data_IF_441509690556
#
_entry.id   IF_441509690556
#
_cell.length_a   1.000
_cell.length_b   1.000
_cell.length_c   1.000
_cell.angle_alpha   90.00
_cell.angle_beta   90.00
_cell.angle_gamma   90.00
#
_symmetry.space_group_name_H-M   'P 1'
#
loop_
_entity.id
_entity.type
_entity.pdbx_description
1 polymer ?
#
# COMPACT_ATOMS: atom_id res chain seq x y z
N UNK A 1 4.22 -5.79 -10.38
CA UNK A 1 3.89 -6.38 -9.06
C UNK A 1 4.26 -5.30 -7.76
N UNK A 2 3.55 -4.60 -6.89
CA UNK A 2 3.89 -3.51 -5.83
C UNK A 2 4.18 -4.24 -4.29
N UNK A 3 5.14 -4.05 -3.78
CA UNK A 3 5.54 -4.41 -2.24
C UNK A 3 5.39 -3.05 -1.57
N UNK A 4 5.43 -3.10 -0.45
CA UNK A 4 4.71 -2.12 0.48
C UNK A 4 5.65 -3.02 1.70
N UNK A 5 6.54 -1.76 2.32
CA UNK A 5 6.43 -1.67 3.70
C UNK A 5 5.86 -1.38 4.70
N UNK A 6 5.74 -1.00 6.16
CA UNK A 6 5.92 0.17 6.93
C UNK A 6 6.65 1.44 7.03
N UNK A 7 6.07 2.36 7.21
CA UNK A 7 6.71 3.67 7.06
C UNK A 7 7.87 3.41 8.42
N UNK A 8 7.12 2.95 9.72
CA UNK A 8 8.49 2.72 10.86
C UNK A 8 9.48 2.23 10.54
N UNK A 9 9.35 1.21 9.45
CA UNK A 9 10.38 -0.33 8.96
C UNK A 9 11.34 0.74 8.29
N UNK A 10 11.45 1.74 7.51
CA UNK A 10 12.35 2.27 6.59
C UNK A 10 13.44 2.45 7.38
N UNK A 11 13.81 3.01 8.56
CA UNK A 11 15.06 3.16 8.80
C UNK A 11 15.76 1.68 9.04
N UNK A 12 14.71 0.41 9.24
CA UNK A 12 15.47 -0.41 8.53
C UNK A 12 15.88 -1.10 7.72
N UNK A 13 15.18 -0.67 6.61
CA UNK A 13 15.48 -1.03 5.09
C UNK A 13 16.76 -0.20 4.95
N UNK A 14 17.08 1.15 5.13
CA UNK A 14 17.98 1.73 4.88
C UNK A 14 19.18 1.32 5.95
N UNK A 15 19.40 0.69 6.64
CA UNK A 15 20.68 -0.11 7.41
C UNK A 15 20.77 -1.25 6.69
N UNK A 16 19.82 -1.80 6.29
CA UNK A 16 19.56 -3.55 5.29
C UNK A 16 20.42 -3.06 3.61
N UNK A 17 19.93 -1.81 3.17
CA UNK A 17 20.36 -1.72 2.10
C UNK A 17 21.98 -1.13 1.64
N UNK A 18 22.26 -0.44 3.13
CA UNK A 18 23.58 0.25 3.16
C UNK A 18 23.98 1.13 1.83
N UNK A 19 25.02 1.90 1.87
CA UNK A 19 25.90 2.78 0.98
C UNK A 19 25.82 1.79 -0.35
N UNK A 20 25.19 0.56 -0.93
CA UNK A 20 24.65 -0.08 -2.25
C UNK A 20 23.67 0.65 -2.76
N UNK A 21 23.05 1.15 -2.27
CA UNK A 21 21.57 1.72 -2.78
C UNK A 21 21.26 2.71 -2.41
N UNK A 22 21.08 3.73 -3.33
CA UNK A 22 20.19 4.91 -3.46
C UNK A 22 19.06 4.80 -3.05
N UNK A 23 18.39 5.57 -1.56
CA UNK A 23 16.96 5.57 -1.18
C UNK A 23 16.36 7.16 -1.69
N UNK A 24 14.96 7.20 -1.93
CA UNK A 24 14.58 8.08 -2.39
C UNK A 24 13.50 8.59 -1.81
N UNK A 25 12.77 9.67 -0.72
CA UNK A 25 11.18 9.59 -0.88
C UNK A 25 10.74 10.36 -1.29
N UNK A 26 9.72 10.02 -1.88
CA UNK A 26 8.86 10.97 -2.51
C UNK A 26 7.50 10.96 -2.46
N UNK A 27 7.02 12.15 -2.11
CA UNK A 27 5.67 12.84 -1.63
C UNK A 27 5.12 13.98 -2.50
N UNK A 28 3.75 14.15 -2.75
CA UNK A 28 3.19 15.25 -2.97
C UNK A 28 4.13 16.21 -4.36
N UNK A 29 4.97 15.37 -5.09
CA UNK A 29 5.55 15.96 -6.14
C UNK A 29 6.82 16.06 -5.96
N UNK A 30 7.40 16.63 -4.55
CA UNK A 30 8.81 16.11 -3.97
C UNK A 30 9.50 15.07 -4.19
N UNK A 31 10.74 14.82 -4.17
CA UNK A 31 11.65 14.24 -4.08
C UNK A 31 13.02 14.32 -3.30
N UNK A 32 13.36 13.55 -2.63
CA UNK A 32 14.46 13.95 -1.49
C UNK A 32 15.15 12.72 -1.51
N UNK A 33 17.06 13.15 -1.28
CA UNK A 33 17.39 11.66 -0.81
C UNK A 33 17.07 11.15 0.30
N UNK A 34 17.29 9.95 0.77
CA UNK A 34 17.26 9.40 2.38
C UNK A 34 18.65 9.06 2.59
N UNK A 35 19.24 9.97 3.27
CA UNK A 35 20.46 10.32 3.80
C UNK A 35 20.85 10.35 5.67
N UNK A 36 21.96 10.12 5.75
CA UNK A 36 21.91 10.27 7.29
C UNK A 36 22.35 11.67 7.81
N UNK A 37 22.40 12.67 6.91
CA UNK A 37 21.76 14.13 6.73
C UNK A 37 20.05 14.67 7.29
N UNK A 38 19.19 13.63 5.95
CA UNK A 38 17.79 13.77 5.93
C UNK A 38 17.50 12.15 5.71
N UNK A 39 16.98 11.39 7.40
CA UNK A 39 16.68 10.06 7.65
C UNK A 39 15.32 9.45 7.34
N UNK A 40 14.05 11.02 7.70
CA UNK A 40 13.10 10.63 8.06
C UNK A 40 12.16 11.30 6.30
N UNK A 41 11.63 9.98 6.40
CA UNK A 41 10.31 9.80 5.42
C UNK A 41 9.22 11.09 5.69
N UNK A 42 8.61 11.61 4.97
CA UNK A 42 8.05 12.59 4.88
C UNK A 42 6.36 12.12 4.22
N UNK A 43 5.12 12.26 4.70
CA UNK A 43 3.64 12.00 3.87
C UNK A 43 3.23 10.79 4.56
N UNK A 44 2.27 10.48 4.37
CA UNK A 44 1.17 9.15 4.74
C UNK A 44 1.34 8.30 3.70
N UNK A 45 1.31 9.16 2.78
CA UNK A 45 0.91 7.91 1.17
C UNK A 45 2.23 7.96 0.40
N UNK A 46 3.62 8.61 0.91
CA UNK A 46 4.90 8.69 0.32
C UNK A 46 5.37 7.30 0.02
N UNK A 47 6.71 7.38 -1.16
CA UNK A 47 7.03 6.10 -1.73
C UNK A 47 8.48 6.24 -1.52
N UNK A 48 8.88 5.08 -0.81
CA UNK A 48 10.70 4.76 -1.70
C UNK A 48 10.73 4.60 -2.85
N UNK A 49 11.86 5.07 -3.58
CA UNK A 49 12.42 4.41 -4.94
C UNK A 49 13.69 4.43 -4.59
N UNK A 50 14.47 2.77 -5.06
CA UNK A 50 15.51 2.49 -5.12
C UNK A 50 16.15 2.81 -6.59
N UNK A 51 17.51 3.03 -6.35
CA UNK A 51 18.66 2.85 -7.23
C UNK A 51 20.07 2.46 -7.14
N UNK A 52 20.92 2.24 -7.85
CA UNK A 52 22.12 1.76 -7.33
C UNK A 52 23.15 3.39 -7.07
N UNK A 53 23.00 4.46 -7.55
CA UNK A 53 23.79 5.54 -7.86
C UNK A 53 22.74 6.45 -8.24
N UNK A 54 23.54 7.81 -8.14
CA UNK A 54 22.27 8.96 -9.09
C UNK A 54 22.11 9.34 -10.78
N UNK A 55 22.66 8.10 -11.17
CA UNK A 55 22.44 8.65 -12.61
C UNK A 55 21.43 6.73 -13.07
N UNK A 56 21.53 5.93 -12.58
CA UNK A 56 21.60 4.63 -12.62
C UNK A 56 20.20 4.58 -12.92
N UNK A 57 19.23 3.55 -13.21
CA UNK A 57 17.84 3.56 -13.61
C UNK A 57 16.65 3.16 -12.28
N UNK A 58 15.84 3.70 -12.39
CA UNK A 58 14.97 2.83 -11.03
C UNK A 58 15.07 1.53 -10.61
N UNK A 59 15.14 0.91 -9.60
CA UNK A 59 15.05 -0.46 -9.59
C UNK A 59 13.65 -1.05 -9.26
N UNK A 60 13.55 -0.60 -7.94
CA UNK A 60 12.46 -0.90 -7.09
C UNK A 60 11.69 0.54 -6.80
N UNK A 61 10.20 0.52 -6.87
CA UNK A 61 8.93 1.51 -5.93
C UNK A 61 8.26 0.86 -5.09
N UNK A 62 8.88 1.38 -3.71
CA UNK A 62 8.38 0.80 -2.73
C UNK A 62 7.48 1.92 -1.82
N UNK A 63 6.04 1.82 -2.52
CA UNK A 63 4.89 2.68 -1.89
C UNK A 63 5.08 2.26 0.01
N UNK A 64 4.58 3.32 0.65
CA UNK A 64 4.53 3.16 1.97
C UNK A 64 3.68 2.49 2.59
N UNK A 65 3.23 1.96 3.37
CA UNK A 65 2.18 1.90 4.68
C UNK A 65 2.22 2.92 6.04
N UNK A 66 1.25 3.60 5.88
CA UNK A 66 1.17 4.16 7.40
C UNK A 66 0.91 2.82 8.51
N UNK A 67 1.87 3.47 9.50
CA UNK A 67 1.43 2.27 10.86
C UNK A 67 0.87 3.35 11.88
N UNK A 68 -0.17 3.08 12.57
CA UNK A 68 -0.28 3.71 13.90
C UNK A 68 -0.15 2.85 14.82
N UNK A 69 1.29 3.02 15.88
CA UNK A 69 1.58 1.91 17.19
C UNK A 69 1.99 0.71 16.59
N UNK A 70 2.69 0.38 15.07
CA UNK A 70 2.72 -0.33 14.75
C UNK A 70 1.67 -1.42 14.31
N UNK A 71 0.12 -0.86 14.20
CA UNK A 71 -0.68 -1.27 13.15
C UNK A 71 -0.35 -0.81 11.57
N UNK A 72 -1.63 -1.62 10.89
CA UNK A 72 -1.77 -1.55 9.68
C UNK A 72 -2.48 -0.46 9.86
N UNK A 73 -1.86 0.75 8.97
CA UNK A 73 -3.38 1.99 8.54
C UNK A 73 -3.54 1.98 7.18
N UNK A 74 -4.79 2.26 6.75
CA UNK A 74 -5.31 2.93 5.90
C UNK A 74 -4.69 4.17 5.16
N UNK A 75 -3.74 4.23 3.95
CA UNK A 75 -3.41 5.62 3.40
C UNK A 75 -4.63 6.52 3.37
N UNK A 76 -5.63 5.68 2.82
CA UNK A 76 -7.02 6.64 2.67
C UNK A 76 -7.85 7.09 3.59
N UNK A 77 -7.78 5.85 4.33
CA UNK A 77 -8.73 5.98 5.61
C UNK A 77 -8.15 5.70 7.11
N UNK A 78 -7.15 7.15 7.57
CA UNK A 78 -6.72 6.97 8.71
C UNK A 78 -7.15 6.00 10.00
N UNK A 79 -8.40 6.19 9.91
CA UNK A 79 -9.62 5.32 10.71
C UNK A 79 -9.61 4.08 10.87
N UNK A 80 -9.38 3.34 9.84
CA UNK A 80 -8.89 2.12 9.60
C UNK A 80 -7.50 2.12 10.07
N UNK A 81 -7.56 0.96 10.92
CA UNK A 81 -6.42 0.29 11.66
C UNK A 81 -6.81 -1.02 11.69
N UNK A 82 -5.40 -1.98 11.50
CA UNK A 82 -5.92 -3.57 11.86
C UNK A 82 -4.30 -3.93 12.59
N UNK A 83 -4.56 -4.94 13.08
CA UNK A 83 -2.96 -5.78 13.10
C UNK A 83 -2.91 -6.39 11.75
N UNK A 84 -1.68 -6.55 11.57
CA UNK A 84 -0.99 -7.08 10.26
C UNK A 84 -1.20 -8.07 9.63
N UNK A 85 -1.35 -9.47 10.32
CA UNK A 85 -2.60 -10.62 10.13
C UNK A 85 -3.92 -10.58 10.13
N UNK A 86 -4.58 -9.35 9.81
CA UNK A 86 -6.20 -9.28 9.56
C UNK A 86 -5.87 -8.64 8.52
N UNK A 87 -4.77 -7.62 8.85
CA UNK A 87 -5.15 -6.79 7.35
C UNK A 87 -4.24 -7.50 5.51
N UNK A 88 -3.56 -8.67 6.18
CA UNK A 88 -3.18 -9.19 4.66
C UNK A 88 -3.21 -10.95 5.10
N UNK A 89 -3.02 -11.68 4.51
CA UNK A 89 -2.38 -13.49 4.71
C UNK A 89 -1.03 -13.63 3.76
N UNK A 90 -0.51 -15.09 4.15
CA UNK A 90 0.55 -15.46 3.79
C UNK A 90 0.04 -16.47 2.82
N UNK A 91 0.22 -16.54 1.67
CA UNK A 91 -0.03 -17.50 0.94
C UNK A 91 0.50 -18.83 1.12
N UNK A 92 0.69 -20.23 0.02
CA UNK A 92 1.40 -21.36 0.06
C UNK A 92 2.70 -21.20 -0.19
N UNK A 93 3.68 -20.35 -1.13
CA UNK A 93 4.23 -20.12 -1.48
C UNK A 93 5.33 -18.73 -0.13
N UNK A 94 4.73 -18.63 0.93
CA UNK A 94 5.14 -17.84 1.75
C UNK A 94 5.31 -16.18 1.69
N UNK A 95 4.50 -15.64 0.77
CA UNK A 95 4.38 -14.20 0.05
C UNK A 95 3.04 -13.67 0.98
N UNK A 96 3.43 -13.01 1.75
CA UNK A 96 2.59 -12.28 2.17
C UNK A 96 1.68 -11.32 1.67
N UNK A 97 0.31 -10.73 1.20
CA UNK A 97 -0.37 -10.32 -0.05
C UNK A 97 -1.75 -9.75 1.34
N UNK A 98 -1.67 -8.81 0.93
CA UNK A 98 -2.95 -7.53 1.10
C UNK A 98 -4.22 -8.12 1.13
N UNK A 99 -5.19 -8.38 1.86
CA UNK A 99 -6.36 -9.01 2.08
C UNK A 99 -7.27 -8.39 0.87
N UNK A 100 -7.87 -9.54 -0.17
CA UNK A 100 -8.44 -8.58 -1.35
C UNK A 100 -9.75 -7.73 -1.40
N UNK A 101 -10.56 -7.69 -0.07
CA UNK A 101 -11.41 -6.84 0.18
C UNK A 101 -11.01 -5.26 0.33
N UNK A 102 -9.98 -5.21 1.01
CA UNK A 102 -8.93 -4.10 0.94
C UNK A 102 -8.35 -3.38 -0.09
N UNK A 103 -7.75 -4.47 -0.78
CA UNK A 103 -7.27 -3.93 -2.29
C UNK A 103 -8.13 -3.46 -3.13
N UNK A 104 -9.44 -4.05 -3.14
CA UNK A 104 -10.58 -3.94 -3.98
C UNK A 104 -11.49 -2.07 -3.16
N UNK A 105 -11.34 -1.91 -2.02
CA UNK A 105 -11.89 -0.92 -1.18
C UNK A 105 -10.86 0.19 -2.16
N UNK A 106 -8.97 0.04 -1.59
CA UNK A 106 -8.09 1.12 -2.74
C UNK A 106 -8.61 1.68 -4.05
N UNK A 107 -9.27 0.18 -4.81
CA UNK A 107 -9.86 0.12 -6.48
C UNK A 107 -11.08 0.96 -6.61
N UNK A 108 -11.94 0.99 -5.30
CA UNK A 108 -12.99 1.85 -5.56
C UNK A 108 -13.09 3.03 -5.51
N UNK A 109 -12.12 3.24 -4.84
CA UNK A 109 -11.81 4.77 -5.38
C UNK A 109 -12.21 5.53 -6.56
N UNK A 110 -10.73 5.18 -7.44
CA UNK A 110 -10.92 5.87 -9.09
C UNK A 110 -11.68 4.79 -10.32
N UNK A 111 -11.87 3.37 -9.61
CA UNK A 111 -13.14 2.70 -10.28
C UNK A 111 -12.50 2.73 -11.75
N UNK A 112 -11.57 2.94 -12.71
CA UNK A 112 -10.72 2.91 -13.49
C UNK A 112 -11.40 1.32 -14.29
N UNK A 113 -11.64 1.23 -15.95
CA UNK A 113 -11.76 0.06 -16.14
C UNK A 113 -11.20 -1.24 -15.53
N UNK A 114 -9.56 -1.17 -15.58
CA UNK A 114 -8.71 -2.23 -14.71
C UNK A 114 -9.40 -2.78 -13.52
N UNK A 115 -9.42 -1.22 -12.70
CA UNK A 115 -10.14 -1.90 -11.43
C UNK A 115 -11.16 -2.75 -11.65
N UNK A 116 -12.42 -2.29 -12.08
CA UNK A 116 -13.79 -2.75 -12.20
C UNK A 116 -13.26 -4.52 -12.56
N UNK A 117 -12.39 -4.50 -13.61
CA UNK A 117 -11.80 -6.31 -14.22
C UNK A 117 -11.36 -6.52 -12.40
N UNK A 118 -10.61 -6.19 -11.80
CA UNK A 118 -10.26 -6.74 -10.58
C UNK A 118 -11.49 -6.96 -9.93
N UNK A 119 -12.20 -5.80 -10.27
CA UNK A 119 -13.52 -6.59 -8.69
C UNK A 119 -14.25 -7.52 -9.31
N UNK A 120 -14.51 -7.22 -10.46
CA UNK A 120 -15.68 -8.71 -11.18
C UNK A 120 -14.34 -10.07 -11.29
N UNK A 121 -13.29 -10.19 -10.93
CA UNK A 121 -12.56 -11.22 -10.59
C UNK A 121 -12.46 -11.64 -8.94
N UNK A 122 -12.03 -11.06 -8.45
CA UNK A 122 -11.84 -10.94 -7.02
C UNK A 122 -12.90 -11.07 -6.48
N UNK A 123 -14.21 -10.64 -6.47
CA UNK A 123 -15.32 -10.57 -5.56
C UNK A 123 -16.18 -12.02 -5.52
N UNK A 124 -16.23 -12.86 -6.37
CA UNK A 124 -16.93 -14.12 -6.09
C UNK A 124 -15.88 -14.80 -5.18
N UNK A 125 -14.27 -14.59 -4.99
CA UNK A 125 -13.66 -15.52 -4.41
C UNK A 125 -13.61 -14.81 -3.02
N UNK A 126 -14.42 -13.73 -2.78
CA UNK A 126 -14.69 -13.44 -0.89
C UNK A 126 -15.93 -14.18 -0.51
N UNK A 127 -15.50 -14.37 0.98
CA UNK A 127 -16.39 -14.53 1.58
C UNK A 127 -17.30 -13.73 1.86
N UNK A 128 -18.73 -13.96 2.36
CA UNK A 128 -20.27 -13.42 2.25
C UNK A 128 -19.51 -12.42 3.29
N UNK A 129 -18.92 -12.54 4.60
CA UNK A 129 -18.94 -11.65 5.41
C UNK A 129 -18.02 -10.54 4.83
N UNK A 130 -16.99 -10.89 3.99
CA UNK A 130 -16.09 -9.89 3.55
C UNK A 130 -16.63 -8.89 2.21
N UNK A 131 -17.61 -10.00 1.32
CA UNK A 131 -18.31 -8.97 0.42
C UNK A 131 -19.50 -8.29 1.03
N UNK A 132 -20.05 -8.63 2.44
CA UNK A 132 -20.74 -7.24 3.01
C UNK A 132 -19.86 -6.21 3.53
N UNK A 133 -19.16 -6.68 3.91
CA UNK A 133 -18.03 -5.17 4.62
C UNK A 133 -17.57 -4.30 3.84
N UNK A 134 -16.84 -4.84 2.89
CA UNK A 134 -16.41 -4.15 1.57
C UNK A 134 -17.72 -3.18 0.70
N UNK A 135 -18.94 -3.65 0.41
CA UNK A 135 -20.23 -3.23 0.00
C UNK A 135 -20.23 -2.14 1.05
N UNK A 136 -20.61 -2.21 2.37
CA UNK A 136 -21.09 -1.42 3.44
C UNK A 136 -19.90 0.09 2.93
N UNK A 137 -18.68 -0.78 3.21
CA UNK A 137 -17.96 0.56 3.26
C UNK A 137 -17.31 1.43 2.05
N UNK A 138 -17.64 0.56 0.82
CA UNK A 138 -17.86 1.59 -0.52
C UNK A 138 -18.87 2.43 -0.47
N UNK A 139 -19.92 1.65 0.16
CA UNK A 139 -21.41 3.01 -0.22
C UNK A 139 -20.79 4.04 0.81
N UNK A 140 -20.26 4.00 2.15
CA UNK A 140 -19.81 4.92 3.34
C UNK A 140 -19.01 5.74 2.39
N UNK A 141 -17.70 5.51 1.71
CA UNK A 141 -16.67 6.17 1.30
C UNK A 141 -16.31 6.65 -0.12
N UNK A 142 -17.09 5.92 -1.21
CA UNK A 142 -17.46 6.16 -2.32
C UNK A 142 -18.57 6.31 -2.44
N UNK A 143 -19.63 6.66 -2.39
CA UNK A 143 -20.96 6.76 -2.87
C UNK A 143 -21.41 7.01 -4.76
N UNK A 144 -20.05 7.46 -5.00
CA UNK A 144 -20.44 7.95 -6.43
C UNK A 144 -19.81 6.71 -7.28
N UNK A 145 -19.14 5.60 -6.46
CA UNK A 145 -18.79 4.16 -6.66
C UNK A 145 -19.78 3.39 -7.81
N UNK A 146 -19.50 3.59 -9.55
CA UNK A 146 -20.36 2.70 -10.10
C UNK A 146 -20.66 1.26 -10.16
N UNK A 147 -19.72 0.66 -8.94
CA UNK A 147 -19.58 -0.99 -8.79
C UNK A 147 -21.06 -1.19 -8.18
N UNK A 148 -21.54 -2.63 -9.22
CA UNK A 148 -22.23 -3.19 -8.69
C UNK A 148 -22.01 -4.45 -8.35
N UNK A 149 -22.55 -4.38 -7.13
CA UNK A 149 -22.16 -6.09 -5.87
C UNK A 149 -23.44 -6.59 -5.78
N UNK A 150 -23.59 -7.30 -7.54
CA UNK A 150 -24.65 -8.55 -7.63
C UNK A 150 -23.63 -10.06 -7.13
#
# INVERSE_FOLDING_TARGET
>A
MDVSIFACDVPVLRAHVGERWHLWNLAGGDMRPLTNKHPDVFGPASQVWVREHGDAPWVIDLPLTPDTNGLWTSKYFPEHTARLEDATWVAGDGVRYLRPELVLLFKARLHRSKDRHDFDRAWPLLSTAKQDWLRETVRRFYPDCSWKFV
#
